data_IF_957138770738
#
_entry.id   IF_957138770738
#
_cell.length_a   1.000
_cell.length_b   1.000
_cell.length_c   1.000
_cell.angle_alpha   90.00
_cell.angle_beta   90.00
_cell.angle_gamma   90.00
#
_symmetry.space_group_name_H-M   'P 1'
#
loop_
_entity.id
_entity.type
_entity.pdbx_description
1 polymer ?
#
# COMPACT_ATOMS: atom_id res chain seq x y z
N UNK A 1 -1.29 21.98 18.21
CA UNK A 1 -1.28 21.19 17.42
C UNK A 1 -2.59 21.42 17.76
N UNK A 2 -3.74 21.53 16.64
CA UNK A 2 -4.88 21.55 16.50
C UNK A 2 -5.87 19.97 16.82
N UNK A 3 -6.00 19.62 18.31
CA UNK A 3 -6.66 18.42 18.44
C UNK A 3 -8.25 18.27 17.85
N UNK A 4 -8.85 19.57 18.09
CA UNK A 4 -10.30 19.24 17.59
C UNK A 4 -10.31 18.69 16.20
N UNK A 5 -9.36 19.52 15.08
CA UNK A 5 -9.37 19.31 13.86
C UNK A 5 -9.00 18.46 13.39
N UNK A 6 -7.96 17.39 14.02
CA UNK A 6 -7.53 16.06 14.07
C UNK A 6 -8.61 14.70 14.48
N UNK A 7 -9.24 15.09 15.38
CA UNK A 7 -10.57 14.22 15.86
C UNK A 7 -11.87 14.50 15.13
N UNK A 8 -12.12 15.34 14.76
CA UNK A 8 -13.10 15.80 13.25
C UNK A 8 -12.77 14.58 12.01
N UNK A 9 -11.23 15.34 11.64
CA UNK A 9 -10.89 14.77 10.07
C UNK A 9 -10.91 13.26 10.53
N UNK A 10 -10.80 12.38 11.28
CA UNK A 10 -10.22 10.71 11.69
C UNK A 10 -11.57 10.46 11.90
N UNK A 11 -12.32 11.23 12.51
CA UNK A 11 -14.27 10.40 12.93
C UNK A 11 -15.03 10.64 11.77
N UNK A 12 -14.60 11.40 10.49
CA UNK A 12 -15.08 11.62 9.28
C UNK A 12 -16.23 12.34 9.28
N UNK A 13 -16.26 13.79 10.17
CA UNK A 13 -16.92 15.07 10.37
C UNK A 13 -16.97 15.94 9.05
N UNK A 14 -17.02 15.53 7.74
CA UNK A 14 -16.74 16.28 6.39
C UNK A 14 -17.15 17.52 6.37
N UNK A 15 -18.14 17.72 7.18
CA UNK A 15 -18.79 19.79 7.41
C UNK A 15 -18.03 19.89 8.30
N UNK A 16 -17.76 19.78 9.43
CA UNK A 16 -17.17 20.23 10.41
C UNK A 16 -15.81 20.77 9.80
N UNK A 17 -14.94 19.27 9.14
CA UNK A 17 -13.23 19.88 8.34
C UNK A 17 -13.62 20.85 7.51
N UNK A 18 -14.62 20.78 6.48
CA UNK A 18 -15.16 21.74 6.17
C UNK A 18 -15.08 23.22 6.00
N UNK A 19 -15.93 23.13 7.20
CA UNK A 19 -16.20 24.72 7.88
C UNK A 19 -14.93 25.14 8.59
N UNK A 20 -13.84 24.33 9.17
CA UNK A 20 -12.50 24.55 10.02
C UNK A 20 -11.84 24.89 8.66
N UNK A 21 -11.65 24.51 7.92
CA UNK A 21 -10.83 24.41 6.24
C UNK A 21 -11.27 25.88 5.99
N UNK A 22 -12.34 26.16 5.85
CA UNK A 22 -12.50 27.92 5.10
C UNK A 22 -12.72 28.74 5.82
N UNK A 23 -12.12 28.32 7.92
CA UNK A 23 -11.63 29.43 8.22
C UNK A 23 -10.78 29.62 8.36
N UNK A 24 -9.99 28.32 8.27
CA UNK A 24 -8.13 28.49 8.50
C UNK A 24 -7.35 27.39 7.57
N UNK A 25 -7.51 27.95 6.53
CA UNK A 25 -6.95 26.76 5.79
C UNK A 25 -5.72 26.20 5.70
N UNK A 26 -5.25 26.64 6.58
CA UNK A 26 -3.26 26.08 7.45
C UNK A 26 -3.61 25.00 8.07
N UNK A 27 -5.11 24.93 8.26
CA UNK A 27 -5.36 23.33 9.05
C UNK A 27 -4.94 22.18 8.27
N UNK A 28 -5.07 22.52 6.83
CA UNK A 28 -4.74 21.29 6.30
C UNK A 28 -3.09 20.59 6.25
N UNK A 29 -2.31 21.51 6.93
CA UNK A 29 -0.97 21.43 7.39
C UNK A 29 -0.52 20.71 8.63
N UNK A 30 -1.92 20.54 9.30
CA UNK A 30 -1.75 19.97 10.69
C UNK A 30 -1.24 18.74 10.71
N UNK A 31 -0.18 18.29 11.57
CA UNK A 31 0.29 16.98 12.21
C UNK A 31 0.06 16.81 13.83
N UNK A 32 -0.36 15.19 13.50
CA UNK A 32 -0.31 14.99 15.19
C UNK A 32 1.10 14.65 16.37
N UNK A 33 1.18 14.87 17.60
CA UNK A 33 2.67 14.58 18.33
C UNK A 33 3.78 13.63 17.60
N UNK A 34 3.19 12.49 16.87
CA UNK A 34 4.05 11.43 15.99
C UNK A 34 4.48 12.07 14.98
N UNK A 35 4.25 13.91 14.35
CA UNK A 35 4.27 14.07 13.44
C UNK A 35 3.70 13.82 11.99
N UNK A 36 2.74 13.02 11.98
CA UNK A 36 1.93 12.34 10.81
C UNK A 36 1.15 13.45 10.70
N UNK A 37 1.04 13.42 9.59
CA UNK A 37 -0.38 15.10 8.78
C UNK A 37 -1.24 14.00 8.73
N UNK A 38 -2.39 15.07 9.27
CA UNK A 38 -3.57 14.90 8.82
C UNK A 38 -4.52 14.20 7.85
N UNK A 39 -4.04 14.37 6.45
CA UNK A 39 -4.26 14.16 5.33
C UNK A 39 -3.63 12.51 5.35
N UNK A 40 -2.35 11.99 5.44
CA UNK A 40 -2.15 10.91 5.96
C UNK A 40 -2.79 9.84 7.14
N UNK A 41 -3.89 10.45 7.76
CA UNK A 41 -4.85 9.89 9.09
C UNK A 41 -5.91 9.86 8.30
N UNK A 42 -6.28 10.59 8.08
CA UNK A 42 -7.60 10.63 6.82
C UNK A 42 -7.52 9.48 5.35
N UNK A 43 -6.06 9.25 5.23
CA UNK A 43 -6.24 8.43 4.14
C UNK A 43 -5.98 6.66 5.26
N UNK A 44 -5.33 6.79 6.43
CA UNK A 44 -5.00 5.81 7.07
C UNK A 44 -6.85 5.12 7.65
N UNK A 45 -7.35 5.99 7.77
CA UNK A 45 -8.88 5.71 8.31
C UNK A 45 -10.25 5.50 7.30
N UNK A 46 -9.57 5.67 5.96
CA UNK A 46 -10.17 5.20 4.47
C UNK A 46 -11.51 6.57 4.62
N UNK A 47 -11.28 7.86 4.86
CA UNK A 47 -11.65 8.96 5.35
C UNK A 47 -12.03 9.86 3.79
N UNK A 48 -12.22 9.09 2.61
CA UNK A 48 -12.10 9.88 1.11
C UNK A 48 -12.77 11.24 1.11
N UNK A 49 -13.75 11.50 1.36
CA UNK A 49 -14.73 12.67 1.79
C UNK A 49 -13.49 14.20 2.48
N UNK A 50 -13.10 13.46 3.83
CA UNK A 50 -12.00 14.59 4.46
C UNK A 50 -10.53 14.98 3.48
N UNK A 51 -10.11 13.35 2.72
CA UNK A 51 -8.91 13.68 1.92
C UNK A 51 -9.30 14.78 1.16
N UNK A 52 -10.38 14.46 0.01
CA UNK A 52 -10.86 15.01 -1.03
C UNK A 52 -10.95 16.91 -0.58
N UNK A 53 -11.41 17.06 0.65
CA UNK A 53 -11.45 18.33 1.52
C UNK A 53 -9.85 19.40 1.80
N UNK A 54 -9.36 18.24 1.90
CA UNK A 54 -8.17 18.73 2.30
C UNK A 54 -7.17 19.27 1.26
N UNK A 55 -7.68 18.20 -0.05
CA UNK A 55 -6.57 18.37 -1.38
C UNK A 55 -7.19 19.68 -1.96
N UNK A 56 -8.50 20.05 -1.61
CA UNK A 56 -9.28 21.10 -1.91
C UNK A 56 -8.09 22.16 -1.94
N UNK A 57 -7.81 22.44 -0.27
CA UNK A 57 -7.24 23.67 0.01
C UNK A 57 -5.72 24.04 -0.79
N UNK A 58 -4.94 23.21 -1.73
CA UNK A 58 -4.01 23.24 -2.09
C UNK A 58 -3.05 23.08 -1.37
N UNK A 59 -3.21 22.32 -0.36
CA UNK A 59 -2.06 21.94 0.32
C UNK A 59 -0.79 21.17 -0.24
N UNK A 60 0.81 21.30 0.20
CA UNK A 60 1.52 21.08 -0.39
C UNK A 60 1.23 19.64 -0.21
N UNK A 61 1.62 18.51 -0.91
CA UNK A 61 1.87 16.90 -0.15
C UNK A 61 3.68 16.72 -0.48
N UNK A 62 4.12 15.77 0.71
CA UNK A 62 5.01 15.14 0.58
C UNK A 62 5.12 13.97 -0.55
N UNK A 63 6.28 13.09 -0.89
CA UNK A 63 6.00 12.20 -1.99
C UNK A 63 5.20 11.08 -1.51
N UNK A 64 5.67 10.35 0.27
CA UNK A 64 4.48 9.64 0.46
C UNK A 64 3.16 9.97 0.51
N UNK A 65 2.79 11.51 1.01
CA UNK A 65 1.24 11.72 1.37
C UNK A 65 0.74 11.92 0.00
N UNK A 66 1.44 12.40 -1.11
CA UNK A 66 1.04 12.15 -2.80
C UNK A 66 1.20 10.53 -3.44
N UNK A 67 2.01 9.65 -2.79
CA UNK A 67 1.56 8.41 -2.93
C UNK A 67 0.31 7.93 -2.81
N UNK A 68 0.47 8.29 -1.61
CA UNK A 68 -0.93 7.48 -0.54
C UNK A 68 -2.19 8.21 -1.19
N UNK A 69 -2.90 9.22 -1.69
CA UNK A 69 -3.70 9.42 -1.99
C UNK A 69 -3.87 9.76 -3.58
N UNK A 70 -2.69 9.31 -4.13
CA UNK A 70 -2.79 9.07 -5.88
C UNK A 70 -2.78 9.91 -6.62
N UNK A 71 -1.55 11.14 -5.79
CA UNK A 71 -1.48 12.19 -6.50
C UNK A 71 -0.46 12.09 -7.74
N UNK A 72 -0.63 11.44 -8.82
CA UNK A 72 0.29 11.27 -9.67
C UNK A 72 1.09 12.32 -9.98
N UNK A 73 0.73 13.44 -10.47
CA UNK A 73 1.32 14.76 -11.40
C UNK A 73 2.30 14.86 -10.06
N UNK A 74 1.74 14.95 -9.21
CA UNK A 74 2.38 15.70 -7.30
C UNK A 74 3.45 14.74 -7.52
N UNK A 75 3.73 13.40 -7.01
CA UNK A 75 4.37 12.53 -7.05
C UNK A 75 5.27 12.80 -8.35
N UNK A 76 5.63 12.65 -9.78
CA UNK A 76 5.96 12.69 -10.92
C UNK A 76 6.83 13.90 -11.00
N UNK A 77 6.37 15.34 -10.40
CA UNK A 77 7.18 16.35 -10.17
C UNK A 77 8.14 16.15 -9.34
N UNK A 78 7.77 15.74 -7.70
CA UNK A 78 8.52 15.71 -6.85
C UNK A 78 9.91 14.76 -7.20
N UNK A 79 9.50 13.44 -8.09
CA UNK A 79 10.47 12.54 -8.35
C UNK A 79 11.42 13.59 -9.72
N UNK A 80 10.76 14.10 -10.61
CA UNK A 80 11.92 14.91 -11.28
C UNK A 80 12.77 16.28 -11.04
N UNK A 81 11.71 16.94 -9.81
CA UNK A 81 12.95 17.47 -8.87
C UNK A 81 14.02 16.91 -8.01
N UNK A 82 13.93 15.81 -7.19
CA UNK A 82 14.69 15.03 -6.38
C UNK A 82 14.60 13.48 -6.81
N UNK A 83 14.84 12.97 -7.49
CA UNK A 83 15.37 11.87 -8.68
C UNK A 83 15.11 10.10 -7.21
N UNK A 84 16.08 11.07 -5.90
CA UNK A 84 16.40 10.21 -5.01
C UNK A 84 14.69 9.72 -4.18
N UNK A 85 13.90 10.78 -4.57
CA UNK A 85 12.87 10.26 -3.70
C UNK A 85 11.87 9.07 -4.33
N UNK A 86 12.13 8.64 -5.17
CA UNK A 86 11.57 7.14 -6.06
C UNK A 86 12.00 5.95 -4.72
N UNK A 87 12.89 6.14 -4.17
CA UNK A 87 13.26 5.26 -3.15
C UNK A 87 13.63 5.29 -1.67
N UNK A 88 12.76 7.12 -1.30
CA UNK A 88 13.10 7.65 0.17
C UNK A 88 12.30 6.31 1.03
N UNK A 89 12.68 6.26 2.03
CA UNK A 89 11.89 5.65 3.14
C UNK A 89 11.08 7.23 3.93
N UNK A 90 9.94 6.59 4.42
CA UNK A 90 9.11 7.51 5.24
C UNK A 90 9.26 7.34 7.05
N UNK A 91 9.35 8.14 8.13
CA UNK A 91 9.86 7.77 9.04
C UNK A 91 9.19 6.27 9.57
N UNK A 92 8.02 6.13 9.42
CA UNK A 92 7.23 4.81 9.45
C UNK A 92 8.15 3.33 8.76
N UNK A 93 8.62 3.54 7.98
CA UNK A 93 9.54 2.90 7.27
C UNK A 93 9.05 2.46 5.74
N UNK A 94 7.97 3.08 5.29
CA UNK A 94 7.30 2.71 4.12
C UNK A 94 8.28 3.52 3.08
N UNK A 95 8.58 2.60 1.83
CA UNK A 95 8.53 3.57 0.43
C UNK A 95 7.35 4.17 -0.47
N UNK A 96 7.65 5.54 -1.04
CA UNK A 96 6.73 5.91 -1.91
C UNK A 96 5.81 5.08 -2.57
N UNK A 97 6.40 3.91 -3.50
CA UNK A 97 5.58 2.45 -3.90
C UNK A 97 4.79 1.58 -2.77
N UNK A 98 5.64 1.78 -1.60
CA UNK A 98 5.03 0.90 -0.80
C UNK A 98 2.87 1.36 -0.42
N UNK A 99 3.47 2.45 -0.11
CA UNK A 99 2.37 3.68 0.01
C UNK A 99 1.30 3.62 -1.03
N UNK A 100 1.91 3.63 -2.31
CA UNK A 100 0.81 3.56 -3.62
C UNK A 100 0.43 2.34 -3.28
N UNK A 101 1.09 1.19 -3.33
CA UNK A 101 0.25 -0.08 -3.47
C UNK A 101 -0.73 -0.48 -2.26
N UNK A 102 -0.21 -0.13 -0.98
CA UNK A 102 -1.25 -0.46 0.38
C UNK A 102 -2.68 0.19 0.04
N UNK A 103 -2.18 1.47 -0.16
CA UNK A 103 -3.71 2.13 -0.47
C UNK A 103 -4.16 2.08 -1.72
N UNK A 104 -3.88 1.10 -3.03
CA UNK A 104 -4.28 1.19 -4.18
C UNK A 104 -4.44 2.23 -5.18
N UNK A 105 -3.40 2.70 -5.25
CA UNK A 105 -3.19 3.72 -6.40
C UNK A 105 -2.87 3.22 -7.35
N UNK A 106 -3.21 2.29 -8.55
CA UNK A 106 -2.11 1.70 -9.41
C UNK A 106 -1.69 2.90 -10.56
N UNK A 107 -1.87 3.82 -10.99
CA UNK A 107 -1.37 4.64 -11.73
C UNK A 107 -0.15 5.43 -11.15
N UNK A 108 -0.13 5.76 -9.51
CA UNK A 108 1.17 6.13 -8.87
C UNK A 108 2.57 4.74 -8.69
N UNK A 109 1.73 3.96 -8.23
CA UNK A 109 2.56 2.78 -8.54
C UNK A 109 3.32 2.78 -9.80
N UNK A 110 2.62 2.82 -11.08
CA UNK A 110 3.25 2.62 -12.37
C UNK A 110 4.30 4.21 -12.97
N UNK A 111 3.56 5.25 -11.94
CA UNK A 111 4.54 6.05 -12.19
C UNK A 111 5.71 6.19 -11.79
N UNK A 112 5.97 5.82 -10.43
CA UNK A 112 7.24 5.52 -9.64
C UNK A 112 7.94 4.23 -10.08
N UNK A 113 7.34 3.09 -10.51
CA UNK A 113 8.07 2.45 -11.09
C UNK A 113 8.94 2.80 -12.37
N UNK A 114 8.09 3.04 -13.55
CA UNK A 114 8.70 4.02 -14.23
C UNK A 114 9.93 4.66 -13.70
N UNK A 115 10.19 5.58 -13.46
CA UNK A 115 10.84 6.40 -12.86
C UNK A 115 12.03 5.54 -12.08
N UNK A 116 12.17 4.16 -11.34
CA UNK A 116 12.74 3.42 -11.27
C UNK A 116 13.06 3.56 -9.62
N UNK A 117 11.91 3.46 -9.13
CA UNK A 117 11.23 2.90 -7.71
C UNK A 117 11.83 1.29 -7.70
N UNK A 118 12.37 0.76 -7.11
CA UNK A 118 12.67 -0.77 -6.55
C UNK A 118 11.56 -1.22 -5.78
N UNK A 119 10.96 -2.09 -7.06
CA UNK A 119 9.99 -2.90 -6.61
C UNK A 119 9.90 -3.85 -5.91
N UNK A 120 11.05 -4.22 -5.48
CA UNK A 120 11.12 -5.28 -4.04
C UNK A 120 11.35 -4.92 -2.63
N UNK A 121 11.58 -3.34 -2.81
CA UNK A 121 11.84 -2.40 -1.48
C UNK A 121 11.13 -2.97 -0.25
N UNK A 122 11.23 -4.15 0.51
CA UNK A 122 10.40 -4.23 1.66
C UNK A 122 10.10 -3.17 2.52
N UNK A 123 9.60 -2.95 3.41
CA UNK A 123 9.45 -2.34 4.15
C UNK A 123 10.51 -2.26 5.17
N UNK A 124 10.83 -0.89 6.30
CA UNK A 124 11.91 -0.69 7.16
C UNK A 124 11.17 -1.65 8.76
N UNK A 125 9.79 -1.40 8.93
CA UNK A 125 9.29 -2.36 10.02
C UNK A 125 9.34 -4.22 10.28
N UNK A 126 9.35 -4.24 11.42
CA UNK A 126 9.16 -5.53 11.32
C UNK A 126 8.68 -6.66 10.56
N UNK A 127 7.73 -6.49 10.16
CA UNK A 127 7.12 -6.91 9.17
C UNK A 127 7.80 -7.83 7.94
N UNK A 128 8.12 -6.15 7.59
CA UNK A 128 9.69 -6.64 6.23
C UNK A 128 8.57 -6.94 4.87
N UNK A 129 7.45 -6.04 4.54
CA UNK A 129 6.51 -6.73 3.50
C UNK A 129 6.95 -5.62 2.53
N UNK A 130 7.04 -6.57 1.07
CA UNK A 130 7.36 -6.31 0.15
C UNK A 130 6.20 -5.48 -0.69
N UNK A 131 6.57 -4.95 -2.06
CA UNK A 131 5.05 -4.33 -2.66
C UNK A 131 4.10 -5.41 -2.71
N UNK A 132 4.68 -6.46 -3.87
CA UNK A 132 4.08 -7.82 -3.60
C UNK A 132 3.16 -8.52 -2.70
N UNK A 133 3.60 -9.10 -1.52
CA UNK A 133 2.82 -9.11 -1.21
C UNK A 133 1.99 -8.25 -0.15
N UNK A 134 2.45 -6.65 -0.10
CA UNK A 134 0.93 -5.89 0.38
C UNK A 134 -0.10 -5.94 -0.82
N UNK A 135 -0.15 -6.02 -1.83
CA UNK A 135 -0.81 -6.19 -3.27
C UNK A 135 -1.58 -7.77 -3.26
N UNK A 136 -0.97 -8.40 -2.43
CA UNK A 136 -1.34 -10.26 -2.73
C UNK A 136 -2.36 -10.04 -1.22
N UNK A 137 -2.10 -9.47 0.44
CA UNK A 137 -2.79 -8.79 1.10
C UNK A 137 -3.63 -8.38 1.26
N UNK A 138 -3.94 -7.49 0.13
CA UNK A 138 -5.03 -6.54 -0.52
C UNK A 138 -6.29 -7.13 -1.29
N UNK A 139 -5.83 -8.24 -1.90
CA UNK A 139 -6.55 -8.63 -3.14
C UNK A 139 -6.32 -7.81 -3.95
N UNK A 140 -5.22 -7.16 -4.89
CA UNK A 140 -5.01 -5.95 -5.57
C UNK A 140 -4.13 -6.69 -6.57
N UNK A 141 -5.07 -7.62 -7.63
CA UNK A 141 -4.92 -8.37 -8.79
C UNK A 141 -3.75 -7.44 -9.92
N UNK A 142 -4.22 -6.30 -10.46
CA UNK A 142 -4.12 -5.84 -11.49
C UNK A 142 -2.70 -5.09 -11.02
N UNK A 143 -2.23 -4.57 -9.29
CA UNK A 143 -1.02 -4.02 -8.59
C UNK A 143 -0.07 -5.18 -8.62
N UNK A 144 -0.62 -6.14 -8.62
CA UNK A 144 0.20 -7.38 -8.58
C UNK A 144 1.00 -7.58 -9.60
N UNK A 145 0.02 -8.04 -10.89
CA UNK A 145 0.13 -7.86 -11.89
C UNK A 145 1.54 -6.92 -12.47
N UNK A 146 1.35 -5.85 -12.26
CA UNK A 146 2.59 -4.83 -12.64
C UNK A 146 3.34 -4.75 -12.02
N UNK A 147 3.41 -4.91 -10.46
CA UNK A 147 4.69 -5.57 -10.22
C UNK A 147 5.29 -6.46 -10.35
N UNK A 148 4.58 -7.71 -10.77
CA UNK A 148 5.43 -8.63 -11.49
C UNK A 148 6.11 -8.61 -12.87
N UNK A 149 5.38 -7.83 -13.65
CA UNK A 149 5.94 -6.98 -14.95
C UNK A 149 7.09 -6.27 -14.53
N UNK A 150 7.31 -5.45 -13.30
CA UNK A 150 8.43 -5.04 -13.20
C UNK A 150 9.54 -5.57 -12.53
N UNK A 151 9.44 -6.84 -12.45
CA UNK A 151 10.25 -7.74 -11.60
C UNK A 151 10.39 -7.87 -10.39
N UNK A 152 9.12 -8.13 -9.41
CA UNK A 152 8.90 -8.06 -8.30
C UNK A 152 9.34 -9.34 -8.20
N UNK A 153 10.26 -9.87 -6.90
CA UNK A 153 10.46 -11.14 -6.48
C UNK A 153 9.30 -12.32 -6.04
N UNK A 154 8.30 -13.15 -6.77
CA UNK A 154 7.01 -13.46 -6.26
C UNK A 154 8.02 -14.67 -5.42
N UNK A 155 8.70 -14.65 -4.69
CA UNK A 155 8.89 -15.87 -3.54
C UNK A 155 9.75 -14.76 -2.78
N UNK A 156 9.69 -13.73 -2.70
CA UNK A 156 10.00 -12.28 -1.45
C UNK A 156 9.10 -12.90 -0.33
N UNK A 157 10.24 -13.26 1.15
CA UNK A 157 9.73 -13.59 2.31
C UNK A 157 9.46 -12.51 3.31
N UNK A 158 8.63 -12.29 3.95
CA UNK A 158 8.11 -11.42 4.75
C UNK A 158 8.72 -12.10 6.04
N UNK A 159 8.69 -11.20 7.35
CA UNK A 159 9.60 -11.98 8.89
C UNK A 159 9.33 -13.36 8.82
N UNK A 160 7.60 -13.46 8.96
CA UNK A 160 6.97 -14.60 9.03
C UNK A 160 7.37 -15.54 8.14
N UNK A 161 7.90 -15.47 6.95
CA UNK A 161 8.52 -16.54 6.17
C UNK A 161 7.18 -16.73 4.86
N UNK A 162 5.91 -16.08 4.95
CA UNK A 162 5.40 -15.68 4.41
C UNK A 162 5.96 -15.52 2.50
N UNK A 163 5.47 -15.81 1.66
CA UNK A 163 5.67 -15.18 0.41
C UNK A 163 4.30 -15.17 -0.36
N UNK A 164 3.99 -13.96 -1.68
CA UNK A 164 2.64 -13.57 -2.00
C UNK A 164 1.84 -14.75 -1.59
N UNK A 165 2.03 -15.70 -2.28
CA UNK A 165 1.20 -16.77 -2.62
C UNK A 165 0.75 -17.32 -1.19
N UNK A 166 1.33 -17.39 -0.19
CA UNK A 166 0.45 -18.07 1.14
C UNK A 166 -1.16 -16.56 1.51
N UNK A 167 -0.38 -15.26 1.41
CA UNK A 167 -1.57 -14.73 1.19
C UNK A 167 -2.18 -14.55 0.23
N UNK A 168 -2.38 -14.96 -1.40
CA UNK A 168 -2.99 -15.56 -1.90
C UNK A 168 -4.34 -16.29 -1.74
N UNK A 169 -3.56 -17.20 -1.24
CA UNK A 169 -4.31 -18.48 -0.70
C UNK A 169 -5.28 -18.75 0.19
N UNK A 170 -4.42 -17.39 1.21
CA UNK A 170 -5.85 -17.27 2.39
C UNK A 170 -6.69 -16.47 1.95
N UNK A 171 -6.61 -15.57 1.09
CA UNK A 171 -7.51 -14.43 0.78
C UNK A 171 -8.63 -15.76 -0.44
N UNK A 172 -8.35 -16.45 -1.14
CA UNK A 172 -8.93 -17.15 -2.17
C UNK A 172 -8.99 -16.27 -3.54
N UNK A 173 -7.82 -15.85 -3.80
CA UNK A 173 -8.05 -15.40 -4.83
C UNK A 173 -6.77 -15.92 -6.07
N UNK A 174 -8.05 -16.53 -6.76
CA UNK A 174 -7.97 -17.57 -7.54
C UNK A 174 -6.70 -17.27 -9.01
N UNK A 175 -7.47 -15.88 -9.27
CA UNK A 175 -6.51 -15.16 -10.61
C UNK A 175 -5.06 -14.67 -10.03
N UNK A 176 -4.74 -14.07 -8.67
CA UNK A 176 -3.47 -14.14 -8.54
C UNK A 176 -2.38 -15.12 -8.33
N UNK A 177 -3.34 -16.34 -7.46
CA UNK A 177 -2.81 -17.31 -7.07
C UNK A 177 -2.14 -18.01 -8.63
N UNK A 178 -3.04 -18.34 -9.66
CA UNK A 178 -2.56 -18.59 -10.91
C UNK A 178 -1.55 -17.82 -11.36
N UNK A 179 -1.52 -16.27 -11.60
CA UNK A 179 -0.41 -15.50 -11.87
C UNK A 179 1.02 -15.58 -11.11
N UNK A 180 0.96 -15.89 -9.92
CA UNK A 180 1.86 -16.47 -9.17
C UNK A 180 2.68 -17.47 -9.65
N UNK A 181 1.76 -18.69 -9.35
CA UNK A 181 2.35 -20.00 -10.16
C UNK A 181 3.10 -19.50 -11.50
N UNK A 182 2.17 -19.31 -12.26
CA UNK A 182 3.02 -18.98 -13.85
C UNK A 182 4.02 -18.30 -13.84
N UNK A 183 4.30 -17.14 -12.93
CA UNK A 183 5.84 -16.61 -12.62
C UNK A 183 6.68 -17.12 -11.72
N UNK A 184 6.57 -18.70 -11.03
CA UNK A 184 7.31 -19.48 -10.34
C UNK A 184 7.55 -19.12 -9.64
N UNK A 185 6.34 -18.56 -8.47
CA UNK A 185 6.15 -19.25 -6.84
C UNK A 185 5.87 -20.60 -6.83
N UNK A 186 7.05 -20.09 -5.56
CA UNK A 186 7.26 -21.85 -4.81
C UNK A 186 5.90 -22.56 -4.29
N UNK A 187 4.93 -23.18 -4.60
CA UNK A 187 3.98 -24.07 -4.43
C UNK A 187 4.21 -24.60 -2.88
N UNK A 188 5.65 -24.84 -2.38
CA UNK A 188 5.75 -25.83 -1.21
C UNK A 188 6.03 -24.88 -0.41
N UNK A 189 6.55 -23.77 -0.46
CA UNK A 189 6.84 -22.70 0.28
C UNK A 189 6.63 -22.84 1.55
N UNK A 190 7.23 -22.95 2.70
CA UNK A 190 6.73 -23.11 4.15
C UNK A 190 6.98 -21.80 5.18
N UNK A 191 6.16 -21.53 5.55
CA UNK A 191 6.32 -20.29 6.70
C UNK A 191 7.24 -20.57 7.83
N UNK A 192 7.68 -19.82 8.74
CA UNK A 192 8.44 -20.15 9.76
C UNK A 192 7.25 -21.16 10.65
N UNK A 193 6.34 -21.37 10.59
CA UNK A 193 5.34 -22.29 11.59
C UNK A 193 5.20 -23.89 10.34
N UNK A 194 5.78 -23.58 9.43
CA UNK A 194 5.61 -24.58 8.36
C UNK A 194 4.78 -24.92 7.38
N UNK A 195 3.74 -23.73 7.32
CA UNK A 195 2.31 -23.74 6.82
C UNK A 195 2.53 -23.93 5.23
N UNK A 196 2.01 -24.58 4.55
CA UNK A 196 2.13 -24.22 2.82
C UNK A 196 1.19 -23.13 2.28
N UNK A 197 1.12 -22.75 1.13
CA UNK A 197 0.00 -21.93 0.33
C UNK A 197 -1.30 -22.76 0.86
N UNK A 198 -1.05 -24.46 0.33
CA UNK A 198 -2.05 -25.00 0.58
C UNK A 198 -2.67 -24.81 2.02
N UNK A 199 -2.25 -25.06 2.76
CA UNK A 199 -2.49 -25.59 4.29
C UNK A 199 -3.67 -24.13 4.76
N UNK A 200 -2.76 -22.84 4.14
CA UNK A 200 -3.54 -21.78 3.99
C UNK A 200 -5.13 -21.56 3.58
N UNK A 201 -5.16 -22.05 2.59
CA UNK A 201 -6.25 -22.26 1.39
C UNK A 201 -7.42 -23.42 2.43
N UNK A 202 -7.07 -24.39 2.90
CA UNK A 202 -7.74 -24.82 3.78
C UNK A 202 -8.44 -24.93 4.96
N UNK A 203 -7.51 -23.72 5.35
CA UNK A 203 -7.82 -23.20 7.09
C UNK A 203 -8.57 -22.33 6.61
N UNK A 204 -8.60 -21.54 5.85
CA UNK A 204 -9.45 -20.74 5.29
C UNK A 204 -10.62 -20.59 4.13
N UNK A 205 -10.93 -22.19 4.14
CA UNK A 205 -12.20 -22.85 3.39
C UNK A 205 -12.21 -22.14 2.02
N UNK A 206 -10.68 -22.29 0.85
CA UNK A 206 -11.21 -21.72 -0.39
C UNK A 206 -10.70 -22.74 -1.53
N UNK A 207 -11.89 -23.59 -1.91
CA UNK A 207 -12.03 -24.36 -2.05
C UNK A 207 -11.54 -24.97 -3.43
N UNK A 208 -11.73 -23.25 -4.57
CA UNK A 208 -10.69 -23.74 -6.31
C UNK A 208 -9.61 -22.97 -6.04
N UNK A 209 -9.11 -22.99 -4.84
CA UNK A 209 -7.71 -22.62 -4.56
C UNK A 209 -6.36 -23.41 -3.91
N UNK A 210 -7.82 -25.14 -3.02
CA UNK A 210 -7.55 -25.98 -3.20
C UNK A 210 -7.25 -26.98 -4.09
N UNK A 211 -8.06 -26.85 -4.78
CA UNK A 211 -8.28 -27.50 -6.31
C UNK A 211 -6.83 -27.13 -7.06
N UNK A 212 -6.79 -26.22 -7.29
CA UNK A 212 -5.62 -25.38 -8.02
C UNK A 212 -4.23 -25.90 -7.58
N UNK A 213 -4.04 -25.78 -6.19
CA UNK A 213 -2.63 -26.06 -5.54
C UNK A 213 -2.55 -27.85 -5.77
N UNK A 214 -3.68 -28.50 -5.44
CA UNK A 214 -3.26 -29.97 -5.57
C UNK A 214 -2.82 -30.50 -6.75
N UNK A 215 -3.27 -29.42 -7.75
CA UNK A 215 -2.52 -30.13 -9.18
C UNK A 215 -1.28 -29.09 -9.74
N UNK A 216 -0.76 -28.55 -8.72
CA UNK A 216 0.72 -27.60 -9.63
C UNK A 216 1.61 -28.05 -8.84
#
# INVERSE_FOLDING_TARGET
>A
MNQEFLDAATGGDVTKVRTMLQADPSLARTRDESGVSVIMKATYYGKKDIVAALLETGVELDVFEAAATGEVERVSNLIAADPSLANAYSPDGFTPLGFAVFFGQPEVAKALLAAGADVNAASRESMKVTPLASAAAAKQTGIARLLIEYGANVNARAASGHIPLHEASANGNVELVKLLIENGADVNARTDDGKTPLDFAIEYKRPEVIELLEKS
#
